data_IF_886958559857
#
_entry.id   IF_886958559857
#
_cell.length_a   1.000
_cell.length_b   1.000
_cell.length_c   1.000
_cell.angle_alpha   90.00
_cell.angle_beta   90.00
_cell.angle_gamma   90.00
#
_symmetry.space_group_name_H-M   'P 1'
#
loop_
_entity.id
_entity.type
_entity.pdbx_description
1 polymer ?
#
# COMPACT_ATOMS: atom_id res chain seq x y z
N UNK A 1 4.74 0.31 12.40
CA UNK A 1 3.30 0.35 11.10
C UNK A 1 2.78 1.39 11.78
N UNK A 2 1.89 1.61 13.00
CA UNK A 2 1.33 2.13 13.43
C UNK A 2 2.12 3.76 13.77
N UNK A 3 3.21 3.59 14.31
CA UNK A 3 3.63 4.96 14.55
C UNK A 3 4.07 5.33 13.36
N UNK A 4 4.89 4.57 12.38
CA UNK A 4 5.13 5.43 10.93
C UNK A 4 4.21 5.78 10.56
N UNK A 5 3.19 5.48 10.30
CA UNK A 5 1.67 5.90 9.48
C UNK A 5 1.21 7.23 10.61
N UNK A 6 1.03 7.54 11.64
CA UNK A 6 0.84 8.48 12.38
C UNK A 6 1.73 9.96 12.18
N UNK A 7 3.03 9.37 11.57
CA UNK A 7 3.94 10.78 11.70
C UNK A 7 4.10 11.38 10.54
N UNK A 8 3.41 10.96 9.64
CA UNK A 8 3.49 11.10 8.16
C UNK A 8 2.08 12.40 8.34
N UNK A 9 2.38 13.00 7.63
CA UNK A 9 0.88 13.99 6.97
C UNK A 9 0.44 13.61 5.97
N UNK A 10 -0.54 13.37 5.69
CA UNK A 10 -1.09 13.04 4.04
C UNK A 10 -2.11 14.34 3.60
N UNK A 11 -2.26 14.21 2.24
CA UNK A 11 -2.94 14.95 1.74
C UNK A 11 -3.94 14.67 0.73
N UNK A 12 -4.89 15.22 0.22
CA UNK A 12 -5.92 14.81 -0.54
C UNK A 12 -5.42 14.45 -1.84
N UNK A 13 -5.77 13.51 -1.88
CA UNK A 13 -5.56 12.64 -3.46
C UNK A 13 -4.41 11.95 -3.26
N UNK A 14 -3.69 11.56 -1.83
CA UNK A 14 -2.43 10.80 -1.42
C UNK A 14 -2.87 9.49 -1.76
N UNK A 15 -2.19 8.10 -2.05
CA UNK A 15 -2.25 6.82 -1.93
C UNK A 15 -1.14 6.22 -1.07
N UNK A 16 -1.94 5.29 -0.51
CA UNK A 16 -1.18 4.19 0.39
C UNK A 16 -1.17 3.01 -0.18
N UNK A 17 0.33 2.57 -1.14
CA UNK A 17 0.19 1.73 -1.53
C UNK A 17 0.33 0.39 -0.57
N UNK A 18 -0.26 -1.12 -1.08
CA UNK A 18 0.22 -2.12 -0.12
C UNK A 18 -0.05 -3.55 -1.01
N UNK A 19 0.74 -4.49 -0.71
CA UNK A 19 0.51 -5.95 -1.54
C UNK A 19 -0.97 -6.61 -0.71
N UNK A 20 -1.29 -7.35 -1.73
CA UNK A 20 -2.46 -8.68 -1.26
C UNK A 20 -1.60 -9.22 0.02
N UNK A 21 -0.67 -9.37 -0.33
CA UNK A 21 0.40 -10.87 0.99
C UNK A 21 0.70 -10.33 2.08
N UNK A 22 0.12 -8.59 2.55
CA UNK A 22 0.63 -8.16 3.72
C UNK A 22 0.04 -8.68 4.43
N UNK A 23 0.92 -8.56 6.05
CA UNK A 23 0.45 -9.25 7.55
C UNK A 23 -0.87 -8.28 7.88
N UNK A 24 -2.29 -8.86 7.78
CA UNK A 24 -3.29 -8.04 8.68
C UNK A 24 -2.91 -7.19 9.26
N UNK A 25 -2.20 -7.58 10.69
CA UNK A 25 -2.14 -6.45 11.60
C UNK A 25 -1.58 -4.98 10.83
N UNK A 26 -0.81 -5.48 10.05
CA UNK A 26 -0.16 -4.19 9.23
C UNK A 26 -1.67 -3.59 8.58
N UNK A 27 -1.98 -4.63 7.43
CA UNK A 27 -3.10 -4.11 6.59
C UNK A 27 -4.24 -3.21 6.98
N UNK A 28 -4.23 -3.57 8.62
CA UNK A 28 -5.96 -2.95 9.34
C UNK A 28 -5.24 -1.42 9.87
N UNK A 29 -4.07 -1.50 10.34
CA UNK A 29 -3.55 -0.27 10.72
C UNK A 29 -3.83 0.74 9.76
N UNK A 30 -2.90 0.03 8.44
CA UNK A 30 -2.93 0.90 6.85
C UNK A 30 -4.24 1.03 6.36
N UNK A 31 -5.42 0.58 6.33
CA UNK A 31 -6.42 0.97 6.09
C UNK A 31 -7.35 2.09 7.41
N UNK A 32 -6.91 1.92 8.69
CA UNK A 32 -7.41 3.23 9.63
C UNK A 32 -6.58 4.23 9.05
N UNK A 33 -5.29 4.34 8.84
CA UNK A 33 -4.23 5.29 8.55
C UNK A 33 -5.29 6.13 7.76
N UNK A 34 -5.86 5.57 6.60
CA UNK A 34 -6.10 5.58 5.57
C UNK A 34 -7.51 6.26 4.84
N UNK A 35 -8.36 5.46 6.17
CA UNK A 35 -9.81 6.45 6.88
C UNK A 35 -9.65 7.70 7.38
N UNK A 36 -9.00 7.61 8.20
CA UNK A 36 -8.60 8.98 9.19
C UNK A 36 -8.30 9.84 8.20
N UNK A 37 -7.43 9.46 7.60
CA UNK A 37 -6.60 10.86 6.50
C UNK A 37 -7.88 11.07 5.11
N UNK A 38 -8.83 10.34 4.83
CA UNK A 38 -9.80 10.63 4.02
C UNK A 38 -8.70 10.09 2.66
N UNK A 39 -7.63 9.38 2.86
CA UNK A 39 -7.05 8.91 1.13
C UNK A 39 -6.81 7.32 0.74
N UNK A 40 -6.82 6.81 -0.26
CA UNK A 40 -7.13 5.74 -0.82
C UNK A 40 -6.47 4.60 -0.22
N UNK A 41 -6.29 3.33 -0.04
CA UNK A 41 -5.70 2.24 0.15
C UNK A 41 -5.43 2.28 -1.79
N UNK A 42 -4.21 1.42 -2.18
CA UNK A 42 -4.11 0.70 -3.46
C UNK A 42 -3.81 -0.49 -3.28
N UNK A 43 -4.43 -1.60 -3.75
CA UNK A 43 -3.49 -3.00 -3.47
C UNK A 43 -2.64 -3.49 -4.55
N UNK A 44 -1.38 -3.84 -4.37
CA UNK A 44 -0.35 -4.49 -5.75
C UNK A 44 -1.17 -6.31 -5.65
N UNK A 45 -1.83 -6.68 -6.54
CA UNK A 45 -1.98 -7.93 -6.42
C UNK A 45 -0.78 -8.56 -6.63
N UNK A 46 0.16 -9.99 -5.99
CA UNK A 46 0.83 -10.60 -5.90
C UNK A 46 0.31 -11.81 -6.96
N UNK A 47 0.69 -12.10 -7.94
CA UNK A 47 0.68 -13.26 -8.46
C UNK A 47 1.13 -14.78 -8.01
N UNK A 48 0.26 -15.57 -7.62
CA UNK A 48 0.68 -17.17 -7.66
C UNK A 48 0.07 -18.21 -8.45
N UNK A 49 0.94 -19.04 -9.16
CA UNK A 49 2.84 -19.07 -8.71
C UNK A 49 3.19 -17.89 -9.33
N UNK A 50 4.29 -17.68 -8.58
CA UNK A 50 5.24 -16.46 -9.55
C UNK A 50 6.36 -17.65 -10.66
N UNK A 51 6.83 -16.44 -11.57
CA UNK A 51 7.42 -16.91 -12.72
C UNK A 51 8.49 -16.18 -12.76
N UNK A 52 8.86 -15.22 -12.03
CA UNK A 52 9.76 -14.69 -11.85
C UNK A 52 10.07 -13.57 -10.38
N UNK A 53 10.90 -13.34 -9.83
CA UNK A 53 10.42 -11.95 -9.14
C UNK A 53 10.19 -10.72 -9.64
N UNK A 54 10.39 -10.69 -10.59
CA UNK A 54 10.67 -9.32 -11.50
C UNK A 54 8.54 -9.25 -11.28
N UNK A 55 7.99 -9.97 -11.79
CA UNK A 55 6.64 -10.20 -11.81
C UNK A 55 6.45 -9.06 -10.48
N UNK A 56 6.59 -9.33 -8.91
CA UNK A 56 6.05 -8.67 -7.94
C UNK A 56 6.99 -7.13 -8.06
N UNK A 57 7.77 -6.94 -8.87
CA UNK A 57 8.18 -5.48 -8.81
C UNK A 57 8.09 -4.80 -9.92
N UNK A 58 7.31 -5.68 -11.25
CA UNK A 58 6.13 -4.63 -11.45
C UNK A 58 5.02 -4.35 -11.30
N UNK A 59 4.03 -5.83 -10.32
CA UNK A 59 2.84 -4.69 -9.58
C UNK A 59 3.29 -3.86 -9.23
N UNK A 60 4.16 -3.72 -7.97
CA UNK A 60 3.80 -3.07 -7.57
C UNK A 60 4.68 -0.88 -8.41
N UNK A 61 5.63 -1.35 -9.11
CA UNK A 61 6.08 -0.21 -9.93
C UNK A 61 4.69 0.24 -11.16
N UNK A 62 3.78 -0.68 -11.25
CA UNK A 62 3.01 -0.20 -12.08
C UNK A 62 1.69 0.71 -11.39
N UNK A 63 1.63 0.67 -9.78
CA UNK A 63 0.68 1.01 -8.99
C UNK A 63 1.41 2.38 -8.56
N UNK A 64 3.10 2.49 -8.03
CA UNK A 64 3.56 3.55 -7.36
C UNK A 64 4.01 4.94 -8.59
N UNK A 65 3.27 5.76 -7.70
CA UNK A 65 2.92 7.21 -8.56
C UNK A 65 3.51 8.75 -7.91
N UNK A 66 3.47 9.49 -8.54
CA UNK A 66 3.35 10.64 -7.99
C UNK A 66 2.38 10.89 -6.22
N UNK A 67 1.32 10.70 -6.60
CA UNK A 67 0.69 10.52 -5.41
C UNK A 67 0.91 9.08 -4.24
N UNK A 68 1.60 8.02 -4.47
CA UNK A 68 2.05 7.18 -3.39
C UNK A 68 3.06 7.30 -2.44
#
# INVERSE_FOLDING_TARGET
>A
VNTVLRSLRFHSGDELLVTDQAYNACRNALNFAAEQAGVRVVVAAVPFPLRSSDEIVQRVLDLASPRT
#
